data_IF_394192322626
#
_entry.id   IF_394192322626
#
_cell.length_a   1.000
_cell.length_b   1.000
_cell.length_c   1.000
_cell.angle_alpha   90.00
_cell.angle_beta   90.00
_cell.angle_gamma   90.00
#
_symmetry.space_group_name_H-M   'P 1'
#
loop_
_entity.id
_entity.type
_entity.pdbx_description
1 polymer ?
#
# COMPACT_ATOMS: atom_id res chain seq x y z
N UNK A 1 14.02 -18.41 13.05
CA UNK A 1 14.86 -17.19 13.23
C UNK A 1 13.14 -16.50 13.83
N UNK A 2 13.65 -15.73 15.06
CA UNK A 2 11.97 -15.02 15.71
C UNK A 2 11.80 -13.52 14.90
N UNK A 3 11.05 -13.91 13.59
CA UNK A 3 10.57 -12.34 12.95
C UNK A 3 10.36 -11.44 14.73
N UNK A 4 11.25 -10.39 14.47
CA UNK A 4 10.76 -9.48 15.47
C UNK A 4 9.80 -8.59 14.87
N UNK A 5 8.51 -8.22 15.17
CA UNK A 5 7.37 -7.23 14.72
C UNK A 5 7.55 -6.25 14.90
N UNK A 6 8.24 -5.31 14.35
CA UNK A 6 8.17 -3.98 14.45
C UNK A 6 6.36 -3.62 14.73
N UNK A 7 6.22 -3.15 15.64
CA UNK A 7 5.08 -2.43 15.94
C UNK A 7 5.15 -0.75 15.70
N UNK A 8 4.35 -0.36 14.56
CA UNK A 8 4.71 1.28 14.48
C UNK A 8 3.47 1.61 14.99
N UNK A 9 3.56 2.11 15.99
CA UNK A 9 2.82 3.18 16.66
C UNK A 9 2.48 4.43 16.11
N UNK A 10 1.10 4.55 15.58
CA UNK A 10 1.31 6.11 15.11
C UNK A 10 -0.22 6.92 15.86
N UNK A 11 0.11 8.60 16.07
CA UNK A 11 -0.79 9.10 16.18
C UNK A 11 -1.95 9.34 15.31
N UNK A 12 -2.95 9.83 15.34
CA UNK A 12 -4.02 10.20 14.61
C UNK A 12 -3.94 10.75 13.11
N UNK A 13 -3.06 11.50 13.70
CA UNK A 13 -2.67 12.66 12.58
C UNK A 13 -1.58 11.41 11.50
N UNK A 14 -0.70 11.08 11.96
CA UNK A 14 0.20 10.13 11.13
C UNK A 14 -0.59 9.33 10.46
N UNK A 15 -0.96 8.39 11.21
CA UNK A 15 -2.18 7.92 10.96
C UNK A 15 -3.00 8.25 9.71
N UNK A 16 -3.87 8.91 9.49
CA UNK A 16 -4.21 10.11 8.18
C UNK A 16 -3.31 10.01 7.46
N UNK A 17 -2.28 11.01 7.85
CA UNK A 17 -1.31 11.59 6.68
C UNK A 17 -0.87 10.22 5.44
N UNK A 18 -0.35 8.96 6.56
CA UNK A 18 0.06 7.82 6.25
C UNK A 18 -1.33 7.33 5.26
N UNK A 19 -2.36 7.10 5.72
CA UNK A 19 -3.33 6.13 4.80
C UNK A 19 -3.78 7.36 3.50
N UNK A 20 -3.33 8.40 3.60
CA UNK A 20 -3.86 8.77 2.52
C UNK A 20 -2.86 9.17 1.45
N UNK A 21 -1.71 8.78 2.02
CA UNK A 21 -0.38 8.89 0.74
C UNK A 21 -0.47 7.23 0.07
N UNK A 22 -0.63 6.70 1.13
CA UNK A 22 -1.16 4.90 0.53
C UNK A 22 -2.50 4.68 -0.53
N UNK A 23 -3.20 5.68 -0.50
CA UNK A 23 -4.38 5.88 -1.11
C UNK A 23 -4.30 6.52 -1.95
N UNK A 24 -3.57 7.28 -2.46
CA UNK A 24 -2.84 8.14 -3.84
C UNK A 24 -1.70 6.59 -4.84
N UNK A 25 -1.25 6.44 -3.36
CA UNK A 25 -0.06 5.56 -4.30
C UNK A 25 -0.80 4.54 -5.12
N UNK A 26 -1.70 3.79 -4.54
CA UNK A 26 -3.11 2.56 -5.11
C UNK A 26 -3.44 3.05 -6.33
N UNK A 27 -3.87 4.45 -6.28
CA UNK A 27 -4.55 5.08 -7.44
C UNK A 27 -3.91 5.00 -8.80
N UNK A 28 -2.70 5.55 -8.54
CA UNK A 28 -1.33 5.89 -9.30
C UNK A 28 -1.19 4.27 -10.15
N UNK A 29 -1.01 3.34 -9.21
CA UNK A 29 -0.61 2.52 -9.83
C UNK A 29 -1.89 1.77 -10.38
N UNK A 30 -3.09 2.45 -10.14
CA UNK A 30 -4.41 1.51 -11.15
C UNK A 30 -4.05 2.39 -12.17
N UNK A 31 -4.30 3.44 -12.02
CA UNK A 31 -3.79 4.32 -13.74
C UNK A 31 -2.67 3.55 -14.47
N UNK A 32 -1.71 3.53 -13.69
CA UNK A 32 -0.53 2.59 -14.58
C UNK A 32 -0.87 1.47 -15.34
N UNK A 33 -1.15 0.55 -14.89
CA UNK A 33 -1.69 -0.60 -14.88
C UNK A 33 -2.82 -0.67 -15.99
N UNK A 34 -3.73 0.54 -16.31
CA UNK A 34 -5.25 0.48 -17.17
C UNK A 34 -4.02 0.93 -18.72
N UNK A 35 -2.76 2.18 -18.59
CA UNK A 35 -2.04 2.38 -19.30
C UNK A 35 -0.84 1.70 -19.48
N UNK A 36 -0.51 0.40 -19.16
CA UNK A 36 0.55 -0.21 -19.23
C UNK A 36 0.18 -2.01 -20.15
N UNK A 37 0.44 -1.79 -22.02
CA UNK A 37 0.33 -2.80 -22.65
C UNK A 37 1.61 -4.17 -22.23
N UNK A 38 2.39 -3.88 -21.48
CA UNK A 38 3.39 -5.36 -20.91
C UNK A 38 2.70 -6.36 -20.01
N UNK A 39 2.64 -7.27 -20.46
CA UNK A 39 1.58 -8.00 -19.18
C UNK A 39 2.77 -8.59 -17.94
N UNK A 40 3.86 -8.34 -18.58
CA UNK A 40 4.99 -8.74 -17.30
C UNK A 40 4.81 -7.69 -16.27
N UNK A 41 4.91 -6.54 -16.85
CA UNK A 41 5.07 -5.13 -16.03
C UNK A 41 3.83 -5.04 -15.52
N UNK A 42 2.48 -5.01 -16.34
CA UNK A 42 1.39 -4.93 -15.18
C UNK A 42 1.01 -5.63 -14.18
N UNK A 43 1.62 -7.48 -14.20
CA UNK A 43 1.43 -8.13 -13.16
C UNK A 43 2.10 -7.92 -11.80
N UNK A 44 3.38 -6.71 -12.34
CA UNK A 44 4.70 -6.22 -11.54
C UNK A 44 3.54 -4.92 -10.48
N UNK A 45 2.94 -4.39 -11.13
CA UNK A 45 2.05 -2.93 -10.75
C UNK A 45 1.02 -3.61 -9.65
N UNK A 46 0.43 -4.94 -10.17
CA UNK A 46 -0.66 -5.65 -9.50
C UNK A 46 -0.23 -6.01 -8.46
N UNK A 47 1.33 -6.87 -7.94
CA UNK A 47 2.15 -7.32 -6.95
C UNK A 47 2.13 -5.87 -5.97
N UNK A 48 2.87 -5.00 -6.62
CA UNK A 48 2.55 -3.90 -5.45
C UNK A 48 0.94 -3.21 -5.08
N UNK A 49 -0.09 -3.67 -5.87
CA UNK A 49 -0.91 -2.78 -5.61
C UNK A 49 -1.70 -3.73 -4.71
N UNK A 50 -1.30 -4.55 -4.67
CA UNK A 50 -2.20 -5.65 -3.61
C UNK A 50 -1.48 -5.50 -2.47
N UNK A 51 -0.03 -5.62 -2.20
CA UNK A 51 0.83 -5.27 -0.90
C UNK A 51 0.46 -3.63 -0.36
N UNK A 52 0.48 -2.95 -1.25
CA UNK A 52 0.25 -1.45 -0.54
C UNK A 52 -1.55 -1.38 -0.14
N UNK A 53 -2.16 -2.07 -0.83
CA UNK A 53 -3.92 -2.70 -0.33
C UNK A 53 -3.76 -3.40 1.34
N UNK A 54 -2.44 -4.40 1.48
CA UNK A 54 -2.60 -5.07 2.92
C UNK A 54 -1.92 -4.04 3.50
N UNK A 55 -1.20 -2.77 3.56
CA UNK A 55 -0.42 -2.09 4.44
C UNK A 55 -1.75 -1.00 4.75
N UNK A 56 -2.55 -0.67 3.57
CA UNK A 56 -3.51 0.16 4.04
C UNK A 56 -4.13 -0.54 4.94
N UNK A 57 -5.20 -1.35 4.83
CA UNK A 57 -5.58 -2.47 5.75
C UNK A 57 -5.48 -2.70 7.47
N UNK A 58 -3.80 -2.69 7.28
CA UNK A 58 -3.22 -3.05 8.79
C UNK A 58 -3.16 -1.44 9.41
N UNK A 59 -3.05 0.34 8.97
CA UNK A 59 -2.88 1.20 8.96
C UNK A 59 -4.51 1.42 9.29
N UNK A 60 -5.35 0.79 8.79
CA UNK A 60 -6.88 1.29 9.54
C UNK A 60 -7.19 0.24 11.30
N UNK A 61 -6.47 -1.13 11.17
CA UNK A 61 -6.57 -1.97 12.39
C UNK A 61 -5.76 -1.15 13.79
N UNK A 62 -4.59 -0.66 13.43
CA UNK A 62 -4.09 0.08 14.12
C UNK A 62 -4.40 0.87 15.16
N UNK A 63 -5.89 0.97 15.65
CA UNK A 63 -6.78 2.02 16.27
C UNK A 63 -7.20 1.20 17.37
#
# INVERSE_FOLDING_TARGET
>A
MKEDHMQLTLTPQEQEVLSGAVKSAISDLGTEVGHTDNQAMRQDLQKRKKVLLAVLDRLKSTV
#
